data_IF_489534455000
#
_entry.id   IF_489534455000
#
_cell.length_a   1.000
_cell.length_b   1.000
_cell.length_c   1.000
_cell.angle_alpha   90.00
_cell.angle_beta   90.00
_cell.angle_gamma   90.00
#
_symmetry.space_group_name_H-M   'P 1'
#
loop_
_entity.id
_entity.type
_entity.pdbx_description
1 polymer ?
#
# COMPACT_ATOMS: atom_id res chain seq x y z
N UNK A 1 -1.55 23.99 -0.71
CA UNK A 1 -1.96 22.69 -1.52
C UNK A 1 -0.97 22.31 -1.47
N UNK A 2 -0.42 21.06 -0.80
CA UNK A 2 0.04 20.15 -1.36
C UNK A 2 -0.58 18.48 -2.08
N UNK A 3 0.39 18.44 -2.85
CA UNK A 3 -0.15 16.80 -3.58
C UNK A 3 0.89 16.03 -2.92
N UNK A 4 0.67 15.09 -2.78
CA UNK A 4 1.62 13.55 -2.42
C UNK A 4 2.24 12.85 -3.19
N UNK A 5 2.98 12.28 -3.43
CA UNK A 5 3.25 10.90 -4.34
C UNK A 5 3.78 10.05 -3.20
N UNK A 6 3.80 9.00 -3.56
CA UNK A 6 4.48 7.63 -2.41
C UNK A 6 4.79 6.24 -3.54
N UNK A 7 6.58 6.72 -3.26
CA UNK A 7 6.99 5.60 -3.69
C UNK A 7 7.25 4.40 -2.70
N UNK A 8 6.40 3.39 -3.30
CA UNK A 8 6.41 1.95 -2.68
C UNK A 8 7.69 1.18 -3.13
N UNK A 9 8.67 1.19 -2.80
CA UNK A 9 10.14 0.08 -3.01
C UNK A 9 9.71 -1.32 -2.82
N UNK A 10 9.64 -1.62 -1.80
CA UNK A 10 9.45 -3.41 -1.51
C UNK A 10 8.82 -3.47 -0.14
N UNK A 11 8.40 -4.63 -0.43
CA UNK A 11 7.75 -5.06 1.59
C UNK A 11 8.46 -6.54 1.51
N UNK A 12 8.55 -6.51 3.05
CA UNK A 12 9.49 -7.68 3.56
C UNK A 12 8.40 -8.70 4.05
N UNK A 13 8.55 -9.95 4.21
CA UNK A 13 7.56 -11.05 4.10
C UNK A 13 8.52 -12.12 4.51
N UNK A 14 8.17 -12.89 5.56
CA UNK A 14 8.99 -14.08 5.71
C UNK A 14 9.07 -15.10 4.50
N UNK A 15 7.55 -15.31 3.52
CA UNK A 15 7.24 -15.99 2.46
C UNK A 15 7.44 -15.07 1.20
N UNK A 16 8.19 -14.01 0.76
CA UNK A 16 8.10 -13.23 0.04
C UNK A 16 7.94 -13.65 -1.43
N UNK A 17 8.45 -14.91 -1.53
CA UNK A 17 9.06 -15.75 -2.86
C UNK A 17 8.05 -16.35 -2.81
N UNK A 18 7.02 -16.56 -1.99
CA UNK A 18 6.15 -17.33 -2.66
C UNK A 18 4.58 -17.19 -2.78
N UNK A 19 4.76 -15.63 -2.86
CA UNK A 19 3.44 -14.89 -3.22
C UNK A 19 3.39 -14.92 -4.79
N UNK A 20 2.38 -14.94 -5.27
CA UNK A 20 1.87 -15.15 -6.71
C UNK A 20 1.40 -13.69 -7.27
N UNK A 21 1.61 -13.36 -8.20
CA UNK A 21 1.15 -11.99 -8.84
C UNK A 21 0.73 -10.73 -7.68
N UNK A 22 1.96 -11.06 -6.76
CA UNK A 22 1.59 -9.87 -5.99
C UNK A 22 1.09 -8.24 -5.88
N UNK A 23 0.30 -7.34 -5.84
CA UNK A 23 0.25 -6.54 -5.76
C UNK A 23 -0.52 -5.80 -4.80
N UNK A 24 -0.26 -4.20 -4.48
CA UNK A 24 -0.23 -3.69 -3.21
C UNK A 24 -1.48 -2.74 -3.47
N UNK A 25 -2.87 -2.65 -2.96
CA UNK A 25 -4.09 -1.79 -2.60
C UNK A 25 -3.77 -0.43 -1.74
N UNK A 26 -3.56 0.89 -2.74
CA UNK A 26 -3.65 2.14 -1.86
C UNK A 26 -4.72 2.59 -1.48
N UNK A 27 -5.06 2.76 -0.42
CA UNK A 27 -6.83 3.25 -0.35
C UNK A 27 -6.55 4.76 1.20
N UNK A 28 -7.44 5.57 0.40
CA UNK A 28 -6.91 6.41 1.64
C UNK A 28 -8.20 6.35 2.32
N UNK A 29 -8.27 6.71 4.05
CA UNK A 29 -9.97 6.18 5.01
C UNK A 29 -9.87 7.48 5.14
N UNK A 30 -11.36 7.55 5.97
CA UNK A 30 -11.50 8.31 7.07
C UNK A 30 -11.65 7.54 8.26
N UNK A 31 -11.74 8.23 9.64
CA UNK A 31 -12.01 7.74 10.84
C UNK A 31 -13.36 6.39 11.07
N UNK A 32 -13.68 6.47 10.20
CA UNK A 32 -15.05 5.35 9.80
C UNK A 32 -14.74 4.02 8.89
N UNK A 33 -13.53 4.34 8.47
CA UNK A 33 -13.05 3.24 7.28
C UNK A 33 -13.72 3.53 6.09
N UNK A 34 -14.34 4.48 5.80
CA UNK A 34 -14.73 5.11 4.49
C UNK A 34 -13.76 5.68 3.63
N UNK A 35 -13.64 4.96 2.53
CA UNK A 35 -13.00 5.79 1.50
C UNK A 35 -13.08 7.35 0.70
N UNK A 36 -11.75 7.85 1.19
CA UNK A 36 -11.61 9.45 0.97
C UNK A 36 -11.54 9.61 -0.51
N UNK A 37 -10.82 8.82 -1.51
CA UNK A 37 -10.24 9.15 -2.80
C UNK A 37 -10.25 7.77 -3.26
N UNK A 38 -10.86 7.03 -5.19
CA UNK A 38 -10.85 6.24 -5.69
C UNK A 38 -9.28 4.95 -5.28
N UNK A 39 -9.58 4.08 -4.63
CA UNK A 39 -8.51 3.09 -4.45
C UNK A 39 -8.05 2.77 -5.97
N UNK A 40 -6.42 2.67 -5.59
CA UNK A 40 -5.71 2.50 -6.80
C UNK A 40 -5.02 1.02 -6.29
N UNK A 41 -4.60 0.35 -7.15
CA UNK A 41 -4.10 -0.84 -7.37
C UNK A 41 -2.05 -0.73 -7.89
N UNK A 42 -1.37 -1.24 -7.20
CA UNK A 42 -0.07 -1.50 -8.24
C UNK A 42 -0.66 -2.42 -9.59
N UNK A 43 0.86 -2.37 -10.40
CA UNK A 43 1.02 -3.17 -11.35
C UNK A 43 1.36 -4.53 -10.30
N UNK A 44 1.33 -5.68 -10.55
CA UNK A 44 2.07 -6.84 -10.16
C UNK A 44 3.22 -6.73 -10.08
N UNK A 45 4.41 -7.21 -9.24
CA UNK A 45 5.75 -7.40 -9.00
C UNK A 45 6.50 -8.53 -9.46
N UNK A 46 6.76 -8.43 -10.70
CA UNK A 46 7.66 -9.40 -11.10
C UNK A 46 9.09 -9.75 -10.51
N UNK A 47 9.61 -8.82 -9.67
CA UNK A 47 10.94 -9.20 -8.69
C UNK A 47 10.67 -9.49 -7.41
N UNK A 48 10.98 -10.58 -7.10
CA UNK A 48 11.07 -11.11 -5.61
C UNK A 48 12.37 -12.09 -4.99
N UNK A 49 12.34 -12.13 -4.11
CA UNK A 49 13.29 -12.26 -3.54
C UNK A 49 12.91 -13.43 -2.43
N UNK A 50 13.47 -14.03 -1.61
CA UNK A 50 12.94 -14.99 -0.60
C UNK A 50 12.40 -14.41 0.66
N UNK A 51 12.69 -13.24 0.85
CA UNK A 51 11.94 -12.18 2.04
C UNK A 51 11.55 -11.12 1.43
N UNK A 52 11.68 -11.18 0.38
CA UNK A 52 11.45 -9.48 -0.41
C UNK A 52 10.75 -9.28 -1.79
N UNK A 53 9.45 -8.42 -1.76
CA UNK A 53 8.84 -7.97 -3.04
C UNK A 53 9.38 -6.78 -3.39
N UNK A 54 9.74 -6.50 -4.26
CA UNK A 54 10.59 -5.13 -4.74
C UNK A 54 9.06 -4.43 -5.87
N UNK A 55 8.62 -3.99 -5.62
CA UNK A 55 7.98 -2.93 -6.80
C UNK A 55 7.87 -1.52 -7.35
N UNK A 56 9.06 -0.71 -6.68
CA UNK A 56 9.40 0.61 -7.52
C UNK A 56 8.66 1.33 -8.23
N UNK A 57 7.15 1.83 -7.54
CA UNK A 57 6.37 2.35 -8.44
C UNK A 57 5.79 3.37 -7.83
N UNK A 58 5.54 4.37 -7.88
CA UNK A 58 5.35 5.51 -7.12
C UNK A 58 3.55 5.67 -7.41
N UNK A 59 2.78 6.45 -6.53
CA UNK A 59 1.34 6.43 -6.59
C UNK A 59 1.43 7.84 -5.75
N UNK A 60 0.45 8.19 -6.40
CA UNK A 60 -0.01 9.96 -6.29
C UNK A 60 -1.79 9.56 -5.73
N UNK A 61 -1.58 10.66 -4.15
CA UNK A 61 -2.93 10.70 -3.62
C UNK A 61 -3.77 11.67 -4.25
N UNK A 62 -4.79 11.02 -4.83
CA UNK A 62 -5.76 11.62 -5.73
C UNK A 62 -6.57 13.35 -4.86
N UNK A 63 -6.01 13.64 -3.67
CA UNK A 63 -6.52 14.80 -3.18
C UNK A 63 -4.99 15.28 -2.64
N UNK A 64 -5.74 16.81 -2.49
CA UNK A 64 -4.60 17.48 -1.50
C UNK A 64 -4.46 17.23 0.04
N UNK A 65 -3.17 17.16 0.20
CA UNK A 65 -3.07 16.87 2.09
C UNK A 65 -3.68 17.28 2.93
N UNK A 66 -3.94 19.01 2.75
CA UNK A 66 -4.67 19.70 3.36
C UNK A 66 -6.45 19.16 3.53
N UNK A 67 -6.41 18.88 2.84
CA UNK A 67 -8.09 18.44 2.24
C UNK A 67 -8.60 17.22 2.97
N UNK A 68 -7.45 16.39 3.40
CA UNK A 68 -7.97 15.15 4.09
C UNK A 68 -8.48 15.59 5.61
N UNK A 69 -9.09 14.79 5.65
CA UNK A 69 -9.82 15.32 7.22
C UNK A 69 -9.21 14.55 8.14
N UNK A 70 -9.42 15.06 9.77
CA UNK A 70 -8.33 14.80 10.98
C UNK A 70 -8.73 13.29 11.05
N UNK A 71 -7.51 12.23 11.88
CA UNK A 71 -8.01 10.82 11.90
C UNK A 71 -8.37 10.14 10.13
N UNK A 72 -7.86 10.89 9.10
CA UNK A 72 -7.69 9.94 7.85
C UNK A 72 -6.72 9.37 7.65
N UNK A 73 -6.15 8.15 7.24
CA UNK A 73 -5.20 7.20 7.22
C UNK A 73 -4.97 6.75 5.84
N UNK A 74 -3.46 6.75 5.34
CA UNK A 74 -3.10 5.51 4.27
C UNK A 74 -3.15 4.65 4.08
N UNK A 75 -4.18 3.19 3.63
CA UNK A 75 -3.57 1.75 3.49
C UNK A 75 -2.64 1.52 2.74
N UNK A 76 -2.17 0.49 2.73
CA UNK A 76 -0.88 -0.05 1.81
C UNK A 76 -1.65 -1.98 1.86
N UNK A 77 -2.86 -2.33 1.45
CA UNK A 77 -2.54 -3.72 1.36
C UNK A 77 -2.26 -4.42 0.34
N UNK A 78 -0.93 -5.59 0.78
CA UNK A 78 -0.50 -6.33 0.22
C UNK A 78 -1.66 -7.42 -0.26
N UNK A 79 -1.88 -7.79 -1.77
CA UNK A 79 -2.70 -8.54 -2.31
C UNK A 79 -1.46 -9.89 -2.97
N UNK A 80 -2.20 -11.01 -3.01
CA UNK A 80 -1.50 -11.97 -3.61
C UNK A 80 -2.90 -12.81 -3.83
N UNK A 81 -2.24 -13.85 -5.31
CA UNK A 81 -3.29 -15.12 -5.80
C UNK A 81 -3.11 -16.55 -4.91
N UNK A 82 -3.96 -16.96 -4.36
CA UNK A 82 -4.19 -17.82 -3.91
C UNK A 82 -4.41 -19.27 -4.61
N UNK A 83 -3.31 -19.89 -5.05
CA UNK A 83 -4.03 -20.84 -6.28
C UNK A 83 -4.85 -22.20 -5.64
N UNK A 84 -5.29 -22.45 -4.28
CA UNK A 84 -5.63 -23.56 -3.83
C UNK A 84 -6.98 -23.38 -3.98
N UNK A 85 -7.14 -21.92 -3.32
CA UNK A 85 -8.70 -21.30 -3.42
C UNK A 85 -9.04 -20.46 -4.33
N UNK A 86 -8.29 -20.23 -5.55
CA UNK A 86 -8.60 -19.63 -6.72
C UNK A 86 -9.06 -18.39 -6.90
N UNK A 87 -8.71 -17.53 -5.38
CA UNK A 87 -8.82 -16.13 -5.86
C UNK A 87 -7.65 -15.01 -4.87
N UNK A 88 -7.79 -13.65 -5.25
CA UNK A 88 -6.80 -13.16 -4.57
C UNK A 88 -7.46 -12.81 -3.05
N UNK A 89 -5.86 -13.03 -2.29
CA UNK A 89 -6.39 -12.56 -1.05
C UNK A 89 -5.34 -11.37 -0.69
N UNK A 90 -6.00 -10.44 0.04
CA UNK A 90 -4.87 -9.71 1.11
C UNK A 90 -4.43 -10.48 2.29
N UNK A 91 -3.09 -10.08 2.26
CA UNK A 91 -2.40 -10.86 3.08
C UNK A 91 -1.90 -10.37 4.65
N UNK A 92 -2.01 -9.32 4.26
CA UNK A 92 -1.76 -8.39 5.58
C UNK A 92 -1.53 -6.70 4.86
N UNK A 93 -1.84 -5.73 5.78
CA UNK A 93 -1.71 -4.09 5.53
C UNK A 93 -0.69 -3.69 6.38
N UNK A 94 -0.55 -2.21 6.13
CA UNK A 94 0.36 -1.43 6.47
C UNK A 94 -0.95 0.03 6.15
N UNK A 95 -0.14 0.91 7.50
CA UNK A 95 -1.21 1.97 7.44
C UNK A 95 -0.11 3.07 7.97
N UNK A 96 -0.34 4.54 7.05
CA UNK A 96 -0.09 5.85 8.26
C UNK A 96 -0.85 6.73 8.34
N UNK A 97 -1.07 7.29 9.55
CA UNK A 97 -1.64 8.49 9.36
C UNK A 97 -1.16 9.84 9.04
N UNK A 98 -1.82 10.61 9.33
CA UNK A 98 -1.85 12.01 8.58
C UNK A 98 -0.59 12.89 8.78
N UNK A 99 -0.30 12.54 10.68
CA UNK A 99 0.95 13.26 10.87
C UNK A 99 2.20 12.27 10.83
N UNK A 100 1.94 11.08 10.35
CA UNK A 100 3.61 10.45 9.65
C UNK A 100 3.83 10.86 8.40
N UNK A 101 3.18 11.73 7.59
CA UNK A 101 3.36 12.61 6.18
C UNK A 101 4.56 13.35 6.80
N UNK A 102 5.95 13.09 5.93
CA UNK A 102 7.09 13.50 6.12
C UNK A 102 7.90 13.32 4.51
N UNK A 103 8.72 14.40 4.47
CA UNK A 103 9.82 14.11 3.38
C UNK A 103 10.83 12.84 3.82
N UNK A 104 10.97 12.06 2.75
CA UNK A 104 12.18 11.29 3.04
C UNK A 104 11.56 9.36 3.14
N UNK A 105 12.18 8.31 3.58
CA UNK A 105 12.11 7.55 3.55
C UNK A 105 11.33 6.77 5.12
N UNK A 106 10.35 6.42 4.79
CA UNK A 106 9.77 5.62 5.89
C UNK A 106 9.78 4.16 5.91
N UNK A 107 9.44 2.84 7.12
CA UNK A 107 9.27 1.70 7.01
C UNK A 107 8.28 1.70 7.53
N UNK A 108 7.32 0.78 7.77
CA UNK A 108 5.98 0.39 9.05
C UNK A 108 5.81 -0.79 8.54
N UNK A 109 4.86 -1.54 9.56
CA UNK A 109 4.54 -2.34 10.27
C UNK A 109 3.55 -3.24 9.28
N UNK A 110 3.34 -4.23 9.65
CA UNK A 110 2.83 -5.51 8.67
C UNK A 110 1.35 -5.92 10.01
#
# INVERSE_FOLDING_TARGET
>A
MTLLTIRIEKIGLKDAGQCIDPYVTVSVKDINGIDLTPVQDTPMASRKEDTYVHFNVEIEIQKHVEKLTKGAAIFFEFKHYKPKKRFTSTKCFAFMEMDEIKAGQIVIEL
#
